data_IF_793917091927
#
_entry.id   IF_793917091927
#
_cell.length_a   1.000
_cell.length_b   1.000
_cell.length_c   1.000
_cell.angle_alpha   90.00
_cell.angle_beta   90.00
_cell.angle_gamma   90.00
#
_symmetry.space_group_name_H-M   'P 1'
#
loop_
_entity.id
_entity.type
_entity.pdbx_description
1 polymer ?
#
# COMPACT_ATOMS: atom_id res chain seq x y z
N UNK A 1 18.12 -19.22 -43.47
CA UNK A 1 17.22 -18.60 -43.17
C UNK A 1 15.66 -19.35 -41.79
N UNK A 2 16.24 -19.14 -41.05
CA UNK A 2 15.36 -19.41 -39.49
C UNK A 2 15.85 -18.88 -38.21
N UNK A 3 15.35 -18.01 -37.51
CA UNK A 3 15.93 -17.22 -35.98
C UNK A 3 15.69 -18.21 -35.21
N UNK A 4 17.06 -18.14 -34.12
CA UNK A 4 16.91 -18.92 -32.99
C UNK A 4 16.00 -18.19 -32.17
N UNK A 5 15.04 -18.91 -31.49
CA UNK A 5 13.85 -18.76 -30.85
C UNK A 5 14.53 -18.58 -29.21
N UNK A 6 14.69 -17.46 -28.43
CA UNK A 6 15.28 -17.01 -27.07
C UNK A 6 14.16 -17.62 -26.35
N UNK A 7 14.86 -18.61 -25.24
CA UNK A 7 13.87 -19.45 -24.16
C UNK A 7 13.46 -18.47 -23.40
N UNK A 8 12.35 -17.94 -23.40
CA UNK A 8 11.88 -17.69 -22.10
C UNK A 8 12.57 -18.50 -20.33
N UNK A 9 13.14 -17.92 -19.50
CA UNK A 9 13.07 -18.83 -18.21
C UNK A 9 11.87 -18.57 -17.75
N UNK A 10 11.63 -20.05 -17.41
CA UNK A 10 10.28 -19.43 -16.46
C UNK A 10 10.97 -19.30 -14.81
N UNK A 11 10.53 -17.93 -14.63
CA UNK A 11 10.63 -17.35 -13.66
C UNK A 11 9.79 -18.23 -12.12
N UNK A 12 10.50 -18.75 -11.00
CA UNK A 12 9.98 -19.33 -10.07
C UNK A 12 8.13 -18.11 -9.39
N UNK A 13 7.29 -18.96 -9.43
CA UNK A 13 5.72 -18.39 -9.03
C UNK A 13 6.34 -17.40 -7.56
N UNK A 14 6.77 -17.65 -6.89
CA UNK A 14 7.37 -16.34 -5.60
C UNK A 14 7.73 -15.16 -6.22
N UNK A 15 8.74 -15.50 -7.39
CA UNK A 15 9.18 -14.23 -8.09
C UNK A 15 8.22 -13.40 -8.48
N UNK A 16 7.28 -14.39 -9.24
CA UNK A 16 6.33 -13.55 -10.33
C UNK A 16 5.20 -12.57 -9.15
N UNK A 17 4.86 -13.57 -7.89
CA UNK A 17 4.18 -12.87 -6.91
C UNK A 17 4.17 -11.48 -6.68
N UNK A 18 5.68 -11.59 -6.28
CA UNK A 18 6.70 -10.31 -5.82
C UNK A 18 6.60 -9.22 -6.84
N UNK A 19 6.36 -9.61 -7.69
CA UNK A 19 6.93 -8.33 -9.05
C UNK A 19 5.30 -7.95 -9.05
N UNK A 20 4.15 -8.65 -8.80
CA UNK A 20 2.96 -7.99 -8.60
C UNK A 20 2.72 -7.52 -7.77
N UNK A 21 2.77 -8.12 -6.80
CA UNK A 21 2.53 -7.32 -5.18
C UNK A 21 3.38 -5.96 -5.01
N UNK A 22 4.83 -5.43 -6.12
CA UNK A 22 5.22 -4.53 -5.82
C UNK A 22 4.99 -3.35 -7.07
N UNK A 23 4.66 -4.03 -7.58
CA UNK A 23 3.73 -3.26 -9.01
C UNK A 23 2.32 -2.79 -8.40
N UNK A 24 1.31 -3.42 -8.52
CA UNK A 24 0.31 -2.95 -7.65
C UNK A 24 0.44 -2.13 -6.49
N UNK A 25 1.51 -2.24 -5.50
CA UNK A 25 1.55 -1.14 -4.55
C UNK A 25 2.33 0.10 -5.26
N UNK A 26 2.92 0.10 -6.02
CA UNK A 26 3.41 1.36 -6.65
C UNK A 26 2.18 1.89 -7.55
N UNK A 27 1.39 0.73 -7.88
CA UNK A 27 0.15 1.71 -8.46
C UNK A 27 -0.95 2.25 -7.72
N UNK A 28 -1.00 1.82 -6.87
CA UNK A 28 -1.55 2.62 -5.41
C UNK A 28 -1.09 3.87 -5.12
N UNK A 29 0.21 3.91 -4.69
CA UNK A 29 1.14 4.88 -4.25
C UNK A 29 1.11 5.85 -5.16
N UNK A 30 0.92 5.88 -6.45
CA UNK A 30 1.19 6.80 -7.74
C UNK A 30 -0.54 6.82 -8.14
N UNK A 31 -1.67 6.36 -7.27
CA UNK A 31 -2.64 7.24 -7.85
C UNK A 31 -3.23 6.93 -8.79
N UNK A 32 -2.07 5.31 -9.48
CA UNK A 32 -2.79 4.87 -10.92
C UNK A 32 -4.28 3.91 -10.74
N UNK A 33 -3.99 3.18 -9.04
CA UNK A 33 -5.32 2.81 -8.37
C UNK A 33 -5.85 3.86 -7.60
N UNK A 34 -6.93 4.16 -7.48
CA UNK A 34 -7.50 5.08 -6.81
C UNK A 34 -8.06 4.56 -5.06
N UNK A 35 -7.61 5.49 -4.08
CA UNK A 35 -8.41 4.94 -3.03
C UNK A 35 -9.79 4.66 -3.26
N UNK A 36 -10.14 3.68 -2.75
CA UNK A 36 -11.85 3.25 -2.89
C UNK A 36 -11.89 2.54 -4.19
N UNK A 37 -11.14 2.53 -5.36
CA UNK A 37 -11.36 1.81 -6.35
C UNK A 37 -11.64 0.27 -6.32
N UNK A 38 -12.46 -0.12 -7.01
CA UNK A 38 -12.89 -1.64 -6.66
C UNK A 38 -12.45 -2.44 -8.21
N UNK A 39 -11.89 -3.34 -7.88
CA UNK A 39 -11.22 -4.16 -9.03
C UNK A 39 -11.39 -5.80 -8.74
N UNK A 40 -10.93 -6.45 -10.22
CA UNK A 40 -10.60 -8.15 -9.70
C UNK A 40 -9.76 -8.73 -10.18
N UNK A 41 -9.59 -9.91 -9.94
CA UNK A 41 -8.22 -10.83 -9.88
C UNK A 41 -8.17 -10.68 -11.38
N UNK A 42 -9.03 -10.74 -12.02
CA UNK A 42 -9.11 -11.26 -13.76
C UNK A 42 -8.43 -9.73 -14.24
N UNK A 43 -8.88 -8.10 -14.13
CA UNK A 43 -8.53 -7.38 -14.29
C UNK A 43 -6.91 -7.00 -14.44
N UNK A 44 -6.34 -7.53 -12.87
CA UNK A 44 -5.17 -7.60 -12.54
C UNK A 44 -4.39 -8.47 -13.22
N UNK A 45 -5.09 -9.83 -13.63
CA UNK A 45 -4.00 -10.44 -14.30
C UNK A 45 -3.82 -10.48 -15.70
N UNK A 46 -5.16 -9.65 -16.40
CA UNK A 46 -4.40 -9.47 -17.65
C UNK A 46 -3.59 -7.88 -17.80
N UNK A 47 -3.52 -6.99 -16.84
CA UNK A 47 -2.60 -6.01 -16.45
C UNK A 47 -1.42 -6.37 -16.26
N UNK A 48 -1.10 -7.46 -15.75
CA UNK A 48 0.13 -7.73 -15.22
C UNK A 48 0.83 -9.12 -16.13
N UNK A 49 -0.20 -9.27 -17.28
CA UNK A 49 0.01 -10.67 -17.66
C UNK A 49 0.42 -12.04 -16.85
N UNK A 50 0.16 -12.22 -15.80
CA UNK A 50 0.14 -13.48 -15.00
C UNK A 50 -1.14 -14.03 -15.35
N UNK A 51 -0.90 -15.20 -14.39
CA UNK A 51 -2.37 -16.33 -14.08
C UNK A 51 -3.02 -15.79 -12.85
N UNK A 52 -3.97 -16.10 -12.59
CA UNK A 52 -5.01 -15.40 -11.46
C UNK A 52 -4.24 -16.11 -9.84
N UNK A 53 -3.17 -17.05 -10.12
CA UNK A 53 -2.89 -17.98 -8.97
C UNK A 53 -1.84 -16.91 -8.18
N UNK A 54 -0.56 -16.23 -8.76
CA UNK A 54 0.20 -15.25 -8.16
C UNK A 54 -0.41 -14.03 -8.11
N UNK A 55 -1.41 -13.52 -8.82
CA UNK A 55 -2.04 -12.59 -8.52
C UNK A 55 -2.80 -12.33 -7.26
N UNK A 56 -3.35 -13.89 -6.95
CA UNK A 56 -4.40 -13.43 -5.75
C UNK A 56 -3.33 -13.64 -4.62
N UNK A 57 -2.17 -14.38 -4.56
CA UNK A 57 -1.07 -14.28 -3.51
C UNK A 57 -0.48 -12.61 -3.30
N UNK A 58 -0.67 -12.23 -4.61
CA UNK A 58 0.43 -10.72 -4.38
C UNK A 58 -0.94 -9.95 -3.52
N UNK A 59 -2.29 -10.02 -3.86
CA UNK A 59 -3.43 -9.12 -3.32
C UNK A 59 -3.90 -9.95 -1.97
N UNK A 60 -3.48 -11.10 -1.62
CA UNK A 60 -3.37 -11.41 0.05
C UNK A 60 -2.39 -10.70 1.20
N UNK A 61 -1.26 -10.77 0.14
CA UNK A 61 -0.32 -9.73 0.65
C UNK A 61 -0.64 -7.85 1.15
N UNK A 62 -0.76 -7.81 -0.04
CA UNK A 62 -1.06 -6.47 -0.03
C UNK A 62 -2.19 -6.32 1.12
N UNK A 63 -3.79 -7.27 1.35
CA UNK A 63 -4.47 -7.01 2.09
C UNK A 63 -4.26 -7.00 3.70
N UNK A 64 -3.43 -7.80 3.94
CA UNK A 64 -2.39 -8.04 4.99
C UNK A 64 -1.40 -7.08 5.68
N UNK A 65 -1.43 -6.46 4.60
CA UNK A 65 -0.44 -4.81 4.92
C UNK A 65 -1.35 -3.79 4.67
N UNK A 66 -2.68 -3.73 4.28
CA UNK A 66 -3.94 -3.52 4.80
C UNK A 66 -4.48 -2.26 3.05
N UNK A 67 -3.00 -2.59 2.15
CA UNK A 67 -3.24 -1.28 0.95
C UNK A 67 -4.53 -1.86 0.20
N UNK A 68 -5.44 -2.71 0.42
CA UNK A 68 -6.51 -3.19 -0.31
C UNK A 68 -7.60 -4.38 0.62
N UNK A 69 -8.68 -4.51 0.14
CA UNK A 69 -9.33 -5.20 1.07
C UNK A 69 -10.39 -5.98 -0.04
N UNK A 70 -10.34 -7.38 0.55
CA UNK A 70 -11.28 -8.24 -0.43
C UNK A 70 -12.65 -8.06 0.34
N UNK A 71 -13.62 -8.22 -1.25
CA UNK A 71 -15.23 -8.33 -0.70
C UNK A 71 -15.83 -9.78 -1.24
N UNK A 72 -16.51 -10.32 -0.42
CA UNK A 72 -16.88 -11.53 -1.22
C UNK A 72 -17.52 -11.40 -2.17
N UNK A 73 -17.87 -11.82 -3.17
CA UNK A 73 -18.22 -11.72 -4.75
C UNK A 73 -18.07 -10.59 -5.20
N UNK A 74 -17.53 -9.94 -4.86
CA UNK A 74 -17.00 -8.19 -5.14
C UNK A 74 -15.85 -7.90 -5.57
N UNK A 75 -14.66 -8.85 -5.20
CA UNK A 75 -13.67 -8.54 -6.00
C UNK A 75 -12.73 -8.04 -4.60
N UNK A 76 -11.95 -6.82 -5.24
CA UNK A 76 -11.11 -6.15 -4.25
C UNK A 76 -11.08 -4.77 -4.51
N UNK A 77 -11.21 -4.03 -3.04
CA UNK A 77 -10.75 -2.55 -3.06
C UNK A 77 -9.52 -1.77 -2.65
N UNK A 78 -9.26 -0.73 -3.39
CA UNK A 78 -8.35 0.00 -2.73
C UNK A 78 -8.70 0.52 -1.54
N UNK A 79 -7.91 -0.11 -0.22
CA UNK A 79 -8.33 1.00 0.97
C UNK A 79 -8.78 2.53 1.23
N UNK A 80 -9.98 2.90 1.12
CA UNK A 80 -10.67 4.01 0.88
C UNK A 80 -9.66 4.84 2.20
N UNK A 81 -9.15 6.56 2.03
CA UNK A 81 -8.55 7.00 2.73
C UNK A 81 -9.88 7.25 4.17
N UNK A 82 -10.15 7.43 5.25
CA UNK A 82 -10.45 7.51 6.35
C UNK A 82 -10.12 8.71 6.74
N UNK A 83 -10.68 9.49 6.54
CA UNK A 83 -10.29 11.45 7.16
C UNK A 83 -10.35 11.46 8.60
N UNK A 84 -10.70 10.82 9.30
CA UNK A 84 -10.55 10.79 10.77
C UNK A 84 -9.55 10.01 10.99
N UNK A 85 -9.04 9.03 10.65
CA UNK A 85 -7.71 8.10 10.82
C UNK A 85 -6.52 9.03 10.33
N UNK A 86 -6.69 10.11 9.48
CA UNK A 86 -5.57 10.59 8.73
C UNK A 86 -5.38 11.70 10.17
N UNK A 87 -6.50 12.61 10.25
CA UNK A 87 -6.36 13.44 11.48
C UNK A 87 -5.27 13.09 12.68
N UNK A 88 -5.79 11.91 13.31
CA UNK A 88 -5.36 10.74 14.72
C UNK A 88 -3.98 10.49 13.93
N UNK A 89 -3.29 10.53 12.68
CA UNK A 89 -1.92 10.12 12.13
C UNK A 89 -1.34 11.45 12.47
N UNK A 90 -2.02 12.49 12.29
CA UNK A 90 -1.28 13.97 11.94
C UNK A 90 -0.92 14.31 13.12
N UNK A 91 -1.83 14.08 14.30
CA UNK A 91 -1.33 14.54 15.51
C UNK A 91 -0.51 14.24 16.15
N UNK A 92 -0.25 12.80 15.72
CA UNK A 92 1.00 11.49 15.85
C UNK A 92 2.36 12.23 15.69
N UNK A 93 2.16 12.51 14.63
CA UNK A 93 3.08 12.89 13.81
C UNK A 93 3.59 14.29 14.10
N UNK A 94 2.68 15.18 14.89
CA UNK A 94 3.24 16.96 15.23
C UNK A 94 3.94 16.81 15.92
N UNK A 95 3.77 16.09 17.23
CA UNK A 95 3.97 15.52 18.40
C UNK A 95 5.48 14.77 18.69
N UNK A 96 5.33 13.83 17.23
CA UNK A 96 6.95 13.40 16.93
C UNK A 96 8.19 14.41 16.70
N UNK A 97 7.26 15.28 15.37
CA UNK A 97 8.38 16.26 14.99
C UNK A 97 8.91 17.23 15.80
N UNK A 98 7.49 18.15 16.57
CA UNK A 98 7.98 18.73 17.96
C UNK A 98 9.29 18.56 18.73
N UNK A 99 8.92 17.07 19.39
CA UNK A 99 10.12 16.82 19.79
C UNK A 99 11.17 16.63 19.06
N UNK A 100 11.17 16.18 18.11
CA UNK A 100 12.48 15.68 17.04
C UNK A 100 13.42 17.34 16.91
N UNK A 101 12.58 18.66 16.57
CA UNK A 101 12.54 20.12 16.28
C UNK A 101 13.51 20.40 17.86
N UNK A 102 12.95 20.13 18.77
CA UNK A 102 13.38 20.39 20.26
C UNK A 102 14.54 19.69 20.53
N UNK A 103 14.76 18.42 20.34
CA UNK A 103 16.19 18.12 20.51
C UNK A 103 17.02 18.47 19.57
N UNK A 104 16.70 19.20 18.43
CA UNK A 104 17.84 19.37 17.24
C UNK A 104 17.92 21.23 18.00
N UNK A 105 17.63 21.69 19.09
CA UNK A 105 17.65 22.76 19.50
C UNK A 105 17.25 23.96 18.19
N UNK A 106 16.25 23.62 17.34
CA UNK A 106 15.68 24.23 16.26
C UNK A 106 14.39 25.08 17.19
N UNK A 107 13.68 24.78 18.18
CA UNK A 107 12.22 24.86 18.86
C UNK A 107 12.42 24.75 20.36
N UNK A 108 12.53 25.97 20.84
CA UNK A 108 11.78 25.51 22.16
C UNK A 108 10.71 25.43 22.27
N UNK A 109 10.16 23.76 22.84
CA UNK A 109 8.29 23.70 22.87
C UNK A 109 8.42 22.77 24.04
N UNK A 110 7.89 22.77 25.10
CA UNK A 110 7.34 21.63 26.06
C UNK A 110 6.36 21.17 25.07
N UNK A 111 6.44 19.73 24.99
CA UNK A 111 5.22 18.98 24.21
C UNK A 111 4.19 17.96 25.15
N UNK A 112 4.69 18.42 26.58
CA UNK A 112 3.39 17.56 27.15
C UNK A 112 2.28 18.00 27.22
N UNK A 113 1.88 19.48 27.08
CA UNK A 113 0.40 19.96 26.86
C UNK A 113 -0.50 19.47 26.26
N UNK A 114 0.32 18.87 24.42
CA UNK A 114 0.47 18.55 23.26
C UNK A 114 -0.32 17.31 23.62
N UNK A 115 0.79 16.52 24.05
CA UNK A 115 0.27 14.83 24.64
C UNK A 115 -0.82 15.17 25.27
N UNK A 116 -1.24 15.65 26.40
CA UNK A 116 -2.35 15.78 27.39
C UNK A 116 -3.84 15.77 26.51
N UNK A 117 -3.50 16.78 25.24
CA UNK A 117 -5.04 16.95 24.57
C UNK A 117 -4.77 15.74 23.64
N UNK A 118 -4.43 14.96 22.51
CA UNK A 118 -4.47 13.81 22.23
C UNK A 118 -5.06 12.43 23.00
N UNK A 119 -4.62 12.52 24.49
CA UNK A 119 -5.32 11.80 25.26
C UNK A 119 -6.83 11.78 25.40
N UNK A 120 -7.23 13.14 24.96
CA UNK A 120 -8.40 13.36 25.74
C UNK A 120 -9.20 13.12 24.59
N UNK A 121 -8.56 12.83 23.14
CA UNK A 121 -9.52 12.52 21.97
C UNK A 121 -9.82 11.15 21.95
#
# INVERSE_FOLDING_TARGET
MQTACAKKSKERPENISERIYARIKEDISEFRLLPGERFTEGEVAERVQASRTPVRQALFRLEQEGYVEVYYRSGWQVRPFDPRHFEELYDVRVVLELEALARLGLMDLSVEPLIDELIRT
#
